data_IF_941359330287
#
_entry.id   IF_941359330287
#
_cell.length_a   1.000
_cell.length_b   1.000
_cell.length_c   1.000
_cell.angle_alpha   90.00
_cell.angle_beta   90.00
_cell.angle_gamma   90.00
#
_symmetry.space_group_name_H-M   'P 1'
#
loop_
_entity.id
_entity.type
_entity.pdbx_description
1 polymer ?
#
# COMPACT_ATOMS: atom_id res chain seq x y z
N UNK A 1 16.29 -2.49 -25.10
CA UNK A 1 15.54 -1.85 -25.73
C UNK A 1 15.35 -0.35 -24.89
N UNK A 2 15.35 0.87 -25.45
CA UNK A 2 14.32 1.93 -24.33
C UNK A 2 12.98 2.01 -24.14
N UNK A 3 12.50 1.81 -23.16
CA UNK A 3 11.29 1.95 -23.06
C UNK A 3 10.96 3.19 -22.44
N UNK A 4 10.03 4.22 -22.81
CA UNK A 4 9.12 4.98 -22.48
C UNK A 4 7.90 4.91 -21.28
N UNK A 5 8.06 5.84 -20.34
CA UNK A 5 6.63 5.74 -19.37
C UNK A 5 5.53 6.68 -19.85
N UNK A 6 4.49 6.37 -19.71
CA UNK A 6 3.19 7.04 -19.92
C UNK A 6 3.44 7.97 -18.55
N UNK A 7 3.24 9.25 -18.72
CA UNK A 7 3.20 9.92 -17.01
C UNK A 7 1.75 9.85 -16.22
N UNK A 8 0.87 9.45 -17.49
CA UNK A 8 -0.79 9.43 -16.67
C UNK A 8 -0.58 8.69 -15.32
N UNK A 9 -0.52 7.14 -16.18
CA UNK A 9 -0.06 6.13 -15.59
C UNK A 9 0.94 6.21 -14.05
N UNK A 10 2.42 6.89 -14.19
CA UNK A 10 2.86 6.75 -13.29
C UNK A 10 2.38 7.50 -12.36
N UNK A 11 1.63 8.76 -12.53
CA UNK A 11 1.43 9.39 -11.23
C UNK A 11 -0.02 8.96 -10.71
N UNK A 12 -0.83 7.62 -11.96
CA UNK A 12 -2.15 7.46 -10.79
C UNK A 12 -1.36 6.15 -10.07
N UNK A 13 -0.22 5.14 -10.24
CA UNK A 13 0.31 4.07 -9.44
C UNK A 13 0.86 5.03 -8.25
N UNK A 14 1.46 5.86 -8.39
CA UNK A 14 2.19 6.96 -6.86
C UNK A 14 0.75 7.34 -5.69
N UNK A 15 -0.72 7.75 -6.90
CA UNK A 15 -2.01 8.14 -6.08
C UNK A 15 -2.39 6.56 -5.60
N UNK A 16 -2.49 6.06 -6.18
CA UNK A 16 -2.93 4.31 -5.57
C UNK A 16 -2.36 3.58 -4.40
N UNK A 17 -0.74 4.01 -4.63
CA UNK A 17 0.12 3.79 -3.41
C UNK A 17 -0.21 4.67 -2.14
N UNK A 18 0.03 6.16 -2.24
CA UNK A 18 -0.40 6.61 -1.70
C UNK A 18 -2.10 6.55 -0.69
N UNK A 19 -3.40 6.15 -1.52
CA UNK A 19 -4.21 6.05 -0.70
C UNK A 19 -4.58 4.78 -0.36
N UNK A 20 -3.81 3.54 -0.99
CA UNK A 20 -4.09 2.51 0.04
C UNK A 20 -3.01 2.64 1.50
N UNK A 21 -1.96 3.34 1.16
CA UNK A 21 -1.37 3.26 2.81
C UNK A 21 -1.85 4.06 3.62
N UNK A 22 -3.01 5.03 2.80
CA UNK A 22 -3.97 5.95 3.67
C UNK A 22 -4.76 4.97 4.27
N UNK A 23 -5.30 4.31 3.89
CA UNK A 23 -6.81 3.01 4.08
C UNK A 23 -5.98 1.89 4.95
N UNK A 24 -4.87 1.67 4.93
CA UNK A 24 -3.83 0.74 5.81
C UNK A 24 -3.86 1.30 6.96
N UNK A 25 -3.36 2.89 7.11
CA UNK A 25 -2.87 3.45 7.94
C UNK A 25 -4.49 4.10 9.33
N UNK A 26 -5.55 3.92 8.60
CA UNK A 26 -6.93 4.26 8.71
C UNK A 26 -6.94 2.71 9.83
N UNK A 27 -7.12 1.89 9.23
CA UNK A 27 -7.43 0.45 10.05
C UNK A 27 -6.19 0.43 11.33
N UNK A 28 -5.24 1.06 10.48
CA UNK A 28 -4.43 0.69 11.91
C UNK A 28 -4.49 1.38 13.50
N UNK A 29 -4.84 2.56 12.98
CA UNK A 29 -5.43 3.78 14.15
C UNK A 29 -6.93 3.07 14.54
N UNK A 30 -7.95 2.42 14.02
CA UNK A 30 -8.79 2.06 14.60
C UNK A 30 -8.73 1.32 15.53
N UNK A 31 -7.65 0.53 15.38
CA UNK A 31 -7.10 -0.45 16.29
C UNK A 31 -7.36 -0.79 18.07
N UNK A 32 -7.39 0.73 18.39
CA UNK A 32 -7.10 1.44 19.57
C UNK A 32 -8.71 1.66 20.29
N UNK A 33 -9.36 1.50 19.26
CA UNK A 33 -11.07 1.43 19.59
C UNK A 33 -12.00 -0.05 20.06
N UNK A 34 -11.06 -1.12 19.56
CA UNK A 34 -11.58 -2.36 20.01
C UNK A 34 -11.53 -2.87 21.16
N UNK A 35 -11.51 -2.50 22.17
CA UNK A 35 -11.21 -3.19 23.45
C UNK A 35 -11.13 -4.10 23.41
N UNK A 36 -12.09 -4.96 24.07
CA UNK A 36 -11.34 -6.65 24.21
C UNK A 36 -11.53 -7.47 23.20
N UNK A 37 -12.27 -6.78 22.13
CA UNK A 37 -12.36 -7.88 21.03
C UNK A 37 -11.24 -7.90 20.20
N UNK A 38 -10.93 -9.38 19.44
CA UNK A 38 -10.10 -9.53 18.75
C UNK A 38 -9.66 -8.70 17.91
N UNK A 39 -8.26 -8.60 17.97
CA UNK A 39 -7.17 -7.60 16.77
C UNK A 39 -6.90 -8.14 15.38
N UNK A 40 -7.01 -9.62 15.60
CA UNK A 40 -6.77 -10.37 14.36
C UNK A 40 -7.18 -10.33 12.89
N UNK A 41 -8.65 -10.16 12.63
CA UNK A 41 -9.62 -9.73 11.36
C UNK A 41 -8.80 -8.66 11.13
N UNK A 42 -8.74 -7.41 11.58
CA UNK A 42 -8.19 -6.18 11.37
C UNK A 42 -6.89 -6.04 11.01
N UNK A 43 -5.80 -6.84 11.39
CA UNK A 43 -4.73 -7.29 11.27
C UNK A 43 -4.53 -7.56 9.81
N UNK A 44 -5.67 -8.77 9.47
CA UNK A 44 -5.52 -9.13 7.71
C UNK A 44 -6.29 -8.70 7.01
N UNK A 45 -6.96 -7.71 7.65
CA UNK A 45 -7.88 -7.08 6.40
C UNK A 45 -7.10 -5.47 6.20
N UNK A 46 -6.55 -4.60 7.15
CA UNK A 46 -5.08 -3.78 6.88
C UNK A 46 -4.25 -4.48 5.87
N UNK A 47 -3.97 -5.92 6.52
CA UNK A 47 -2.62 -6.36 5.27
C UNK A 47 -3.30 -6.67 4.07
N UNK A 48 -4.58 -7.44 3.84
CA UNK A 48 -5.27 -7.43 2.62
C UNK A 48 -5.16 -6.49 2.16
N UNK A 49 -5.95 -5.05 1.76
CA UNK A 49 -5.81 -3.70 1.66
C UNK A 49 -4.65 -3.52 0.94
N UNK A 50 -3.67 -3.21 2.02
CA UNK A 50 -2.42 -2.70 1.83
C UNK A 50 -1.20 -3.90 0.84
N UNK A 51 -1.75 -5.08 0.93
CA UNK A 51 -1.15 -6.24 -0.28
C UNK A 51 -1.72 -5.98 -1.83
N UNK A 52 -3.31 -5.74 -1.71
CA UNK A 52 -3.76 -4.82 -2.77
C UNK A 52 -3.60 -3.86 -3.59
N UNK A 53 -2.95 -3.12 -2.76
CA UNK A 53 -2.40 -1.50 -3.37
C UNK A 53 -1.25 -1.61 -3.70
N UNK A 54 -0.37 -2.22 -3.17
CA UNK A 54 1.41 -2.49 -3.03
C UNK A 54 0.89 -2.97 -4.32
N UNK A 55 0.71 -4.22 -4.61
CA UNK A 55 0.34 -5.08 -6.19
C UNK A 55 -0.29 -4.36 -6.63
N UNK A 56 -1.37 -3.30 -7.27
CA UNK A 56 -2.05 -2.96 -7.98
C UNK A 56 -0.68 -1.50 -8.52
N UNK A 57 -0.41 -0.64 -7.57
CA UNK A 57 0.42 -0.18 -7.88
C UNK A 57 1.24 -0.76 -9.06
N UNK A 58 2.02 -1.76 -8.43
CA UNK A 58 3.27 -2.06 -9.19
C UNK A 58 2.77 -2.31 -10.44
N UNK A 59 2.15 -3.05 -10.93
CA UNK A 59 1.12 -3.78 -12.21
C UNK A 59 0.62 -1.98 -13.17
N UNK A 60 -0.28 -1.41 -12.39
CA UNK A 60 -0.19 -0.10 -12.98
C UNK A 60 1.23 0.72 -13.38
N UNK A 61 2.26 0.29 -12.53
CA UNK A 61 3.44 1.42 -12.89
C UNK A 61 4.07 0.24 -14.35
N UNK A 62 3.92 -0.95 -14.10
CA UNK A 62 4.45 -1.87 -15.19
C UNK A 62 3.57 -1.38 -16.61
N UNK A 63 2.40 -1.40 -16.35
CA UNK A 63 1.66 -1.15 -17.87
C UNK A 63 1.99 0.36 -17.94
N UNK A 64 2.48 1.12 -17.33
CA UNK A 64 3.11 2.62 -17.69
C UNK A 64 4.02 2.74 -18.47
N UNK A 65 4.79 1.27 -18.45
CA UNK A 65 6.45 1.10 -19.20
C UNK A 65 5.85 0.82 -20.20
N UNK A 66 5.95 1.17 -21.52
CA UNK A 66 5.62 0.82 -23.04
C UNK A 66 7.27 0.06 -23.52
N UNK A 67 6.98 -0.84 -24.03
CA UNK A 67 8.18 -1.58 -24.54
C UNK A 67 7.27 -1.80 -26.37
N UNK A 68 8.58 -2.16 -26.99
CA UNK A 68 7.78 -2.22 -28.33
C UNK A 68 7.22 -3.81 -28.94
N UNK A 69 7.03 -4.72 -27.78
CA UNK A 69 6.59 -6.06 -28.05
C UNK A 69 5.06 -6.28 -27.05
N UNK A 70 4.48 -7.05 -27.99
CA UNK A 70 2.98 -7.41 -27.03
C UNK A 70 3.60 -8.02 -25.80
N UNK A 71 3.31 -7.83 -24.74
CA UNK A 71 3.58 -8.08 -23.34
C UNK A 71 1.98 -8.62 -22.76
N UNK A 72 2.51 -10.05 -22.48
CA UNK A 72 1.46 -10.96 -21.51
C UNK A 72 1.82 -11.70 -20.58
N UNK A 73 1.15 -11.88 -19.64
CA UNK A 73 1.38 -12.56 -18.13
C UNK A 73 1.12 -13.53 -17.66
N UNK A 74 1.86 -14.27 -17.25
CA UNK A 74 1.88 -15.82 -16.49
C UNK A 74 0.54 -15.38 -15.70
N UNK A 75 -0.71 -16.12 -15.68
CA UNK A 75 -1.28 -16.19 -14.73
C UNK A 75 -0.77 -16.60 -13.31
N UNK A 76 -0.30 -18.00 -13.09
CA UNK A 76 -0.28 -18.24 -12.04
C UNK A 76 1.00 -17.29 -11.05
N UNK A 77 2.34 -16.76 -11.39
CA UNK A 77 2.98 -16.03 -11.50
C UNK A 77 2.51 -14.94 -10.96
N UNK A 78 1.54 -14.18 -11.79
CA UNK A 78 0.78 -12.82 -11.18
C UNK A 78 0.20 -13.22 -9.78
N UNK A 79 -0.53 -14.31 -9.74
CA UNK A 79 -1.55 -14.46 -8.66
C UNK A 79 -0.34 -14.69 -7.12
N UNK A 80 0.25 -15.61 -7.76
CA UNK A 80 1.46 -15.78 -6.49
C UNK A 80 2.08 -14.37 -5.93
N UNK A 81 2.48 -13.32 -6.67
CA UNK A 81 2.94 -12.12 -6.54
C UNK A 81 1.99 -11.53 -5.51
N UNK A 82 0.74 -11.49 -5.52
CA UNK A 82 -0.22 -11.00 -5.31
C UNK A 82 -0.66 -11.87 -3.84
N UNK A 83 -0.59 -12.78 -3.38
CA UNK A 83 -0.65 -13.56 -2.37
C UNK A 83 0.61 -12.92 -1.04
N UNK A 84 1.86 -13.18 -1.93
CA UNK A 84 3.37 -12.27 -1.40
C UNK A 84 2.70 -11.69 -0.66
N UNK A 85 2.39 -10.34 -1.41
CA UNK A 85 1.86 -8.90 -1.13
C UNK A 85 1.30 -8.96 0.23
N UNK A 86 0.07 -9.67 -0.06
CA UNK A 86 -1.00 -9.60 1.23
C UNK A 86 -0.24 -10.40 2.08
N UNK A 87 0.61 -11.69 1.90
CA UNK A 87 1.10 -12.09 3.37
C UNK A 87 2.08 -11.52 3.93
N UNK A 88 3.13 -10.74 3.02
CA UNK A 88 3.92 -9.93 3.89
C UNK A 88 3.51 -8.62 4.13
N UNK A 89 2.28 -8.10 3.87
CA UNK A 89 1.59 -6.76 4.29
C UNK A 89 1.15 -7.50 5.71
N UNK A 90 0.71 -8.38 5.70
CA UNK A 90 -0.41 -9.01 7.19
C UNK A 90 1.06 -9.22 8.14
N UNK A 91 1.72 -9.82 7.69
CA UNK A 91 2.78 -10.95 9.07
C UNK A 91 3.91 -8.91 9.46
N UNK A 92 3.61 -7.97 7.91
CA UNK A 92 4.10 -6.85 9.21
C UNK A 92 3.23 -6.11 9.45
N UNK A 93 2.24 -5.89 9.82
CA UNK A 93 1.45 -5.75 10.84
C UNK A 93 0.84 -6.25 11.87
N UNK A 94 1.46 -7.41 12.27
CA UNK A 94 1.64 -7.74 13.45
C UNK A 94 2.10 -7.58 14.59
N UNK A 95 3.09 -6.68 14.85
CA UNK A 95 3.86 -5.71 15.88
C UNK A 95 2.46 -5.02 16.32
N UNK A 96 1.53 -4.22 15.57
CA UNK A 96 0.43 -3.51 15.69
C UNK A 96 -0.68 -4.19 16.87
N UNK A 97 -0.55 -5.56 16.58
CA UNK A 97 -1.27 -6.17 18.05
C UNK A 97 -1.24 -6.11 19.20
N UNK A 98 0.07 -5.44 19.42
CA UNK A 98 0.82 -4.69 20.81
C UNK A 98 0.49 -3.79 20.75
N UNK A 99 0.37 -3.02 22.62
CA UNK A 99 0.23 -1.65 22.92
C UNK A 99 1.68 -1.34 23.01
N UNK A 100 2.16 -1.61 23.03
CA UNK A 100 3.41 -0.93 23.62
C UNK A 100 4.62 -1.39 21.96
N UNK A 101 5.58 -0.29 21.84
CA UNK A 101 6.41 -0.78 20.95
C UNK A 101 7.18 -1.67 21.58
N UNK A 102 7.51 -2.90 20.54
CA UNK A 102 8.63 -3.96 20.56
C UNK A 102 10.18 -4.23 20.04
N UNK A 103 10.84 -3.32 19.63
CA UNK A 103 12.09 -3.29 18.77
C UNK A 103 12.16 -4.39 17.66
N UNK A 104 12.48 -5.03 18.38
CA UNK A 104 12.90 -6.89 17.66
C UNK A 104 11.84 -6.96 17.15
N UNK A 105 10.42 -7.38 17.24
CA UNK A 105 9.61 -7.64 16.77
C UNK A 105 9.38 -6.60 15.68
N UNK A 106 9.64 -4.96 15.54
CA UNK A 106 9.37 -4.35 14.77
C UNK A 106 10.12 -4.39 13.80
N UNK A 107 11.55 -4.48 13.86
CA UNK A 107 12.60 -4.86 12.84
C UNK A 107 12.86 -5.90 12.05
N UNK A 108 12.10 -7.35 12.98
CA UNK A 108 11.67 -8.75 12.07
C UNK A 108 10.51 -8.08 11.39
N UNK A 109 9.80 -7.80 12.01
CA UNK A 109 8.21 -7.37 10.95
C UNK A 109 8.69 -6.50 9.58
N UNK A 110 9.44 -5.53 9.31
CA UNK A 110 10.23 -4.50 8.72
C UNK A 110 11.18 -5.52 7.78
N UNK A 111 11.71 -6.15 8.14
CA UNK A 111 13.01 -6.74 7.00
C UNK A 111 11.34 -8.16 6.33
N UNK A 112 10.81 -8.83 6.97
CA UNK A 112 10.15 -9.56 6.59
C UNK A 112 9.07 -9.08 6.02
N UNK A 113 8.33 -8.15 6.04
CA UNK A 113 7.69 -6.92 5.34
C UNK A 113 8.49 -6.68 3.55
N UNK A 114 9.37 -5.97 3.64
CA UNK A 114 10.28 -5.45 2.97
C UNK A 114 10.89 -6.34 1.70
N UNK A 115 11.10 -7.67 2.51
CA UNK A 115 11.48 -8.70 1.69
C UNK A 115 10.69 -9.24 0.82
N UNK A 116 9.38 -9.35 1.24
CA UNK A 116 8.08 -9.48 0.94
C UNK A 116 7.52 -9.05 -0.09
N UNK A 117 7.33 -7.57 -0.44
CA UNK A 117 7.71 -6.63 -1.02
C UNK A 117 8.14 -6.32 -2.30
N UNK A 118 9.66 -6.15 -2.01
CA UNK A 118 10.75 -6.53 -3.00
C UNK A 118 9.88 -8.12 -3.58
N UNK A 119 10.20 -9.06 -3.35
CA UNK A 119 10.27 -10.40 -3.98
C UNK A 119 8.47 -10.58 -4.70
N UNK A 120 7.72 -9.67 -4.14
CA UNK A 120 6.12 -9.49 -5.14
C UNK A 120 6.87 -9.01 -6.60
N UNK A 121 7.43 -7.69 -5.88
CA UNK A 121 7.90 -7.19 -7.06
C UNK A 121 8.87 -7.65 -8.32
N UNK A 122 9.61 -8.36 -7.78
CA UNK A 122 10.63 -9.20 -8.81
C UNK A 122 9.76 -10.35 -9.06
N UNK A 123 9.01 -10.95 -8.63
CA UNK A 123 8.19 -12.17 -9.32
C UNK A 123 7.10 -11.54 -10.47
N UNK A 124 6.47 -10.53 -9.73
CA UNK A 124 5.41 -9.75 -10.96
C UNK A 124 6.10 -9.53 -12.32
N UNK A 125 7.64 -8.66 -12.09
CA UNK A 125 8.51 -8.94 -13.43
C UNK A 125 8.78 -10.12 -13.87
N UNK A 126 8.94 -10.97 -13.35
CA UNK A 126 9.24 -12.50 -13.74
C UNK A 126 7.97 -13.10 -14.60
N UNK A 127 6.73 -12.29 -14.25
CA UNK A 127 5.82 -13.43 -14.73
C UNK A 127 5.06 -12.58 -16.18
N UNK A 128 5.77 -11.66 -16.69
CA UNK A 128 6.27 -10.64 -18.11
C UNK A 128 7.01 -12.24 -19.03
N UNK A 129 5.72 -12.44 -20.09
CA UNK A 129 6.52 -13.46 -21.02
C UNK A 129 6.90 -12.58 -22.26
N UNK A 130 7.86 -12.62 -21.74
CA UNK A 130 9.52 -11.56 -22.66
C UNK A 130 10.87 -12.73 -23.14
N UNK A 131 10.58 -13.05 -24.50
CA UNK A 131 11.88 -13.66 -24.99
C UNK A 131 13.33 -12.60 -24.55
N UNK A 132 14.08 -13.68 -24.07
CA UNK A 132 15.15 -13.62 -23.79
C UNK A 132 15.48 -13.08 -21.83
N UNK A 133 14.52 -12.95 -21.60
CA UNK A 133 13.95 -12.83 -20.21
C UNK A 133 14.82 -10.99 -19.47
N UNK A 134 14.60 -10.71 -17.95
CA UNK A 134 15.16 -9.64 -17.68
C UNK A 134 16.36 -9.97 -17.09
N UNK A 135 17.17 -8.86 -17.55
CA UNK A 135 18.65 -9.04 -16.67
C UNK A 135 18.40 -7.95 -15.63
N UNK A 136 19.10 -8.01 -14.93
CA UNK A 136 19.24 -7.36 -13.49
C UNK A 136 20.49 -7.18 -12.99
N UNK A 137 21.08 -5.41 -13.02
CA UNK A 137 21.94 -4.93 -12.32
C UNK A 137 22.17 -5.00 -10.86
N UNK A 138 22.76 -6.20 -10.36
CA UNK A 138 23.10 -6.48 -9.24
C UNK A 138 22.52 -5.52 -7.67
N UNK A 139 23.55 -4.40 -7.84
CA UNK A 139 23.66 -3.41 -7.30
C UNK A 139 22.33 -2.48 -7.07
N UNK A 140 20.99 -2.17 -7.74
CA UNK A 140 20.45 -1.54 -8.06
C UNK A 140 19.57 -2.65 -7.33
N UNK A 141 19.04 -3.98 -7.31
CA UNK A 141 18.91 -4.82 -6.96
C UNK A 141 18.61 -4.69 -5.48
N UNK A 142 20.12 -5.14 -5.16
CA UNK A 142 19.95 -4.53 -3.57
C UNK A 142 19.68 -2.96 -2.96
N UNK A 143 19.70 -1.88 -4.37
CA UNK A 143 19.19 -0.95 -3.18
C UNK A 143 18.06 -0.65 -3.28
N UNK A 144 16.92 -1.58 -4.58
CA UNK A 144 15.69 -1.44 -4.04
C UNK A 144 15.58 -2.62 -2.62
N UNK A 145 15.65 -3.77 -2.43
CA UNK A 145 15.33 -4.19 -1.78
C UNK A 145 15.65 -3.37 -0.11
N UNK A 146 16.85 -2.97 -0.26
CA UNK A 146 17.21 -1.90 1.25
C UNK A 146 16.03 -0.51 1.24
N UNK A 147 15.91 0.01 0.29
CA UNK A 147 14.59 0.71 0.10
C UNK A 147 13.41 -0.17 0.88
N UNK A 148 13.09 -1.24 0.12
CA UNK A 148 11.33 -1.81 0.69
C UNK A 148 11.57 -2.19 2.11
N UNK A 149 13.03 -2.43 2.99
CA UNK A 149 13.17 -2.80 3.82
C UNK A 149 12.70 -1.46 4.90
N UNK A 150 13.98 -0.67 4.66
CA UNK A 150 13.49 0.96 5.12
C UNK A 150 12.13 1.68 5.46
N UNK A 151 11.09 1.54 3.31
CA UNK A 151 9.89 1.79 3.65
C UNK A 151 9.16 1.04 4.47
N UNK A 152 8.98 -0.25 4.81
CA UNK A 152 8.16 -0.86 5.84
C UNK A 152 8.60 -0.36 7.67
N UNK A 153 9.89 -0.06 7.62
CA UNK A 153 10.44 -0.20 8.91
C UNK A 153 9.61 1.40 9.40
N UNK A 154 9.69 2.12 8.52
CA UNK A 154 8.92 3.51 8.06
C UNK A 154 7.53 3.74 8.69
N UNK A 155 6.87 3.22 7.60
CA UNK A 155 5.65 2.19 7.70
C UNK A 155 5.07 2.21 8.86
N UNK A 156 5.62 1.47 9.51
CA UNK A 156 5.19 0.43 10.47
C UNK A 156 5.52 1.60 12.53
N UNK A 157 6.84 2.13 12.16
CA UNK A 157 6.71 3.53 12.70
C UNK A 157 5.91 4.46 12.81
N UNK A 158 5.44 5.13 11.71
CA UNK A 158 4.59 5.71 11.47
C UNK A 158 2.78 5.82 12.37
N UNK A 159 2.43 3.97 11.86
CA UNK A 159 1.47 3.49 12.14
C UNK A 159 1.25 3.56 13.69
N UNK A 160 2.30 3.30 14.38
CA UNK A 160 2.94 3.06 15.96
C UNK A 160 2.27 4.97 16.39
N UNK A 161 3.34 5.67 15.81
CA UNK A 161 3.24 6.81 16.20
C UNK A 161 1.90 6.99 15.95
N UNK A 162 0.91 7.03 15.24
CA UNK A 162 -0.76 7.79 14.58
C UNK A 162 -1.00 7.11 15.91
N UNK A 163 -1.02 6.05 16.59
CA UNK A 163 -1.77 5.71 17.66
C UNK A 163 -1.61 6.71 18.83
N UNK A 164 -0.40 7.79 18.78
CA UNK A 164 -0.32 8.41 20.28
C UNK A 164 -1.98 10.03 19.74
N UNK A 165 -2.36 10.44 20.44
CA UNK A 165 -3.56 11.27 20.64
C UNK A 165 -2.69 12.58 20.10
N UNK A 166 -3.40 13.02 18.88
CA UNK A 166 -2.46 14.89 19.03
C UNK A 166 -3.61 15.41 18.44
N UNK A 167 -3.16 16.60 18.70
CA UNK A 167 -4.16 17.52 17.54
C UNK A 167 -4.05 17.88 16.11
N UNK A 168 -2.83 17.25 15.78
CA UNK A 168 -2.42 17.31 14.18
C UNK A 168 -2.67 15.75 13.60
N UNK A 169 -3.62 14.90 14.28
CA UNK A 169 -4.08 13.46 13.87
C UNK A 169 -3.89 13.06 12.27
N UNK A 170 -5.14 14.05 11.53
CA UNK A 170 -5.24 14.01 10.68
C UNK A 170 -4.11 14.76 9.74
N UNK A 171 -3.51 15.72 9.84
CA UNK A 171 -2.39 16.03 9.09
C UNK A 171 -0.94 15.15 9.14
N UNK A 172 -0.79 14.58 10.24
CA UNK A 172 0.10 13.45 9.98
C UNK A 172 -0.37 12.43 9.80
N UNK A 173 -1.34 12.12 9.54
CA UNK A 173 -2.00 10.32 9.04
C UNK A 173 -1.77 10.52 7.09
N UNK A 174 -1.93 11.60 6.89
CA UNK A 174 -2.07 12.06 5.53
C UNK A 174 -0.84 11.89 5.05
N UNK A 175 0.34 13.05 5.82
CA UNK A 175 1.66 12.85 5.46
C UNK A 175 2.55 11.94 5.56
N UNK A 176 1.81 10.68 6.64
CA UNK A 176 2.55 9.24 6.56
C UNK A 176 2.14 8.56 5.34
N UNK A 177 1.33 8.47 5.20
CA UNK A 177 0.85 7.95 3.69
C UNK A 177 1.26 7.84 2.84
N UNK A 178 1.51 10.09 2.22
CA UNK A 178 2.54 10.12 1.43
C UNK A 178 3.76 9.79 1.50
N UNK A 179 4.19 9.62 2.24
CA UNK A 179 5.71 9.10 2.87
C UNK A 179 5.83 7.70 2.14
N UNK A 180 4.76 7.01 2.85
CA UNK A 180 4.77 5.40 2.59
C UNK A 180 4.46 5.10 1.07
N UNK A 181 3.46 6.09 0.44
CA UNK A 181 3.43 5.70 -1.04
C UNK A 181 4.55 6.22 -2.05
N UNK A 182 4.95 7.12 -1.39
CA UNK A 182 6.03 7.76 -2.38
C UNK A 182 7.23 6.53 -2.13
N UNK A 183 7.49 6.00 -1.20
CA UNK A 183 8.47 5.03 -0.76
C UNK A 183 8.28 3.66 -0.95
N UNK A 184 6.96 3.03 -1.14
CA UNK A 184 6.71 2.10 -2.17
C UNK A 184 6.68 1.91 -3.58
N UNK A 185 6.71 3.32 -4.26
CA UNK A 185 6.84 3.12 -5.53
C UNK A 185 8.48 3.43 -5.69
N UNK A 186 8.95 4.40 -5.00
CA UNK A 186 10.57 4.34 -4.88
C UNK A 186 11.72 3.06 -5.05
N UNK A 187 10.87 2.32 -4.60
CA UNK A 187 11.50 0.60 -4.72
C UNK A 187 11.04 0.25 -5.78
N UNK A 188 9.66 0.16 -6.16
CA UNK A 188 9.54 -0.09 -7.64
C UNK A 188 10.32 0.10 -8.42
N UNK A 189 10.22 1.76 -8.74
CA UNK A 189 11.10 2.17 -10.03
C UNK A 189 12.70 2.21 -9.81
N UNK A 190 12.96 2.24 -8.64
CA UNK A 190 14.30 2.23 -8.89
C UNK A 190 14.59 0.21 -8.91
N UNK A 191 13.68 -0.88 -8.71
CA UNK A 191 13.51 -2.24 -9.69
C UNK A 191 13.47 -2.22 -10.84
N UNK A 192 12.79 -1.22 -11.03
CA UNK A 192 12.58 -1.38 -12.93
C UNK A 192 14.18 -0.65 -13.47
N UNK A 193 14.90 0.68 -12.97
CA UNK A 193 15.83 0.71 -13.53
C UNK A 193 16.76 -0.34 -13.60
N UNK A 194 16.80 -1.17 -12.04
CA UNK A 194 17.71 -2.43 -12.25
C UNK A 194 17.67 -3.03 -13.42
N UNK A 195 16.41 -3.05 -14.41
CA UNK A 195 15.80 -4.30 -15.44
C UNK A 195 16.03 -3.53 -16.63
N UNK A 196 16.91 -4.59 -17.04
CA UNK A 196 17.13 -4.45 -18.55
C UNK A 196 16.63 -5.26 -19.82
N UNK A 197 16.03 -4.81 -20.84
CA UNK A 197 15.45 -5.66 -21.78
C UNK A 197 16.18 -5.60 -22.67
N UNK A 198 16.68 -7.20 -23.18
CA UNK A 198 17.38 -6.81 -24.61
C UNK A 198 16.93 -6.23 -25.74
N UNK A 199 18.12 -6.01 -26.91
CA UNK A 199 17.39 -5.44 -28.07
C UNK A 199 17.15 -7.12 -29.19
N UNK A 200 15.99 -6.74 -29.30
CA UNK A 200 15.35 -8.01 -30.59
C UNK A 200 15.06 -9.31 -29.47
N UNK A 201 14.08 -8.95 -27.76
CA UNK A 201 13.68 -9.36 -27.14
C UNK A 201 12.10 -9.29 -27.92
N UNK A 202 11.88 -10.79 -28.51
CA UNK A 202 10.45 -10.84 -28.80
C UNK A 202 9.41 -11.33 -27.71
N UNK A 203 8.23 -10.85 -28.18
CA UNK A 203 7.15 -11.60 -27.52
C UNK A 203 6.73 -12.83 -27.10
N UNK A 204 7.27 -13.65 -25.60
CA UNK A 204 6.69 -14.88 -25.66
C UNK A 204 5.27 -15.10 -25.54
N UNK A 205 4.51 -13.99 -25.66
CA UNK A 205 2.67 -14.15 -24.99
C UNK A 205 1.75 -15.39 -25.84
N UNK A 206 1.31 -16.28 -25.22
CA UNK A 206 1.00 -16.75 -25.86
C UNK A 206 -0.88 -16.78 -25.90
N UNK A 207 -1.99 -17.26 -26.09
CA UNK A 207 -3.47 -17.62 -25.96
C UNK A 207 -3.77 -18.03 -24.27
N UNK A 208 -2.99 -18.67 -23.66
CA UNK A 208 -2.84 -19.16 -22.08
C UNK A 208 -2.22 -17.51 -21.47
N UNK A 209 -1.49 -16.78 -21.45
CA UNK A 209 -1.21 -15.27 -20.98
C UNK A 209 -1.96 -14.70 -20.91
N UNK A 210 -2.55 -13.77 -19.44
CA UNK A 210 -3.32 -12.74 -19.46
C UNK A 210 -2.80 -11.46 -20.28
N UNK A 211 -3.57 -11.20 -21.40
CA UNK A 211 -3.09 -9.92 -22.32
C UNK A 211 -3.17 -8.55 -20.78
N UNK A 212 -2.37 -7.84 -21.37
CA UNK A 212 -2.08 -6.68 -20.54
C UNK A 212 -3.35 -5.49 -20.52
N UNK A 213 -4.35 -5.74 -21.72
CA UNK A 213 -5.57 -4.96 -20.93
C UNK A 213 -6.60 -5.79 -20.16
N UNK A 214 -6.33 -6.92 -20.68
CA UNK A 214 -6.85 -7.86 -19.57
C UNK A 214 -6.72 -7.30 -17.74
N UNK A 215 -5.25 -7.64 -17.42
CA UNK A 215 -4.73 -7.17 -16.80
C UNK A 215 -4.77 -6.08 -15.90
N UNK A 216 -4.96 -4.82 -16.80
CA UNK A 216 -5.18 -3.20 -16.22
C UNK A 216 -6.83 -3.46 -15.74
N UNK A 217 -7.96 -3.90 -16.33
CA UNK A 217 -8.88 -4.35 -15.87
C UNK A 217 -9.04 -4.79 -14.93
N UNK A 218 -8.32 -5.94 -14.50
CA UNK A 218 -8.11 -6.10 -12.99
C UNK A 218 -7.88 -5.00 -12.25
N UNK A 219 -6.39 -4.94 -12.45
CA UNK A 219 -5.76 -3.94 -11.50
C UNK A 219 -6.93 -2.34 -11.07
N UNK A 220 -7.23 -2.39 -11.94
CA UNK A 220 -8.78 -0.80 -11.69
C UNK A 220 -9.89 -1.12 -11.09
N UNK A 221 -10.02 -2.85 -11.20
CA UNK A 221 -11.32 -2.84 -10.54
C UNK A 221 -10.89 -3.27 -8.87
N UNK A 222 -9.59 -3.80 -8.98
CA UNK A 222 -8.89 -3.58 -7.42
C UNK A 222 -8.94 -2.10 -6.84
N UNK A 223 -8.59 -1.38 -7.97
CA UNK A 223 -7.95 -0.01 -7.00
C UNK A 223 -9.46 0.39 -6.81
N UNK A 224 -10.76 0.28 -7.62
CA UNK A 224 -12.15 1.10 -7.29
C UNK A 224 -12.55 0.70 -6.04
N UNK A 225 -11.83 -0.98 -5.42
CA UNK A 225 -12.48 -1.35 -4.25
C UNK A 225 -11.66 -0.82 -3.22
N UNK A 226 -10.74 -0.47 -3.73
CA UNK A 226 -9.15 0.06 -2.71
C UNK A 226 -10.15 1.82 -2.41
N UNK A 227 -10.39 1.93 -2.77
CA UNK A 227 -11.08 3.85 -3.29
C UNK A 227 -12.74 3.75 -2.26
N UNK A 228 -12.92 2.72 -2.53
CA UNK A 228 -14.69 2.39 -2.07
C UNK A 228 -14.44 2.44 -0.58
N UNK A 229 -13.11 1.64 -0.33
CA UNK A 229 -13.35 1.53 1.36
C UNK A 229 -12.59 2.61 1.93
N UNK A 230 -11.75 3.16 1.42
CA UNK A 230 -11.30 4.26 1.54
C UNK A 230 -12.20 5.52 2.02
N UNK A 231 -12.97 5.75 1.05
CA UNK A 231 -14.09 7.30 1.16
C UNK A 231 -15.13 6.23 2.18
N UNK A 232 -15.30 4.83 2.32
CA UNK A 232 -16.29 4.68 3.40
C UNK A 232 -16.00 5.24 4.71
N UNK A 233 -14.60 4.89 4.84
CA UNK A 233 -13.62 4.89 6.21
C UNK A 233 -13.72 6.56 6.22
N UNK A 234 -13.59 7.47 5.17
CA UNK A 234 -13.62 8.60 5.56
C UNK A 234 -14.78 9.27 5.85
N UNK A 235 -15.75 8.74 5.36
CA UNK A 235 -17.52 9.16 5.53
C UNK A 235 -17.54 8.87 7.25
N UNK A 236 -17.09 7.82 7.85
CA UNK A 236 -17.03 7.53 9.42
C UNK A 236 -16.41 8.23 9.65
N UNK A 237 -15.46 8.77 9.35
CA UNK A 237 -14.59 9.76 9.99
C UNK A 237 -14.99 11.34 10.57
N UNK A 238 -15.28 11.62 9.31
CA UNK A 238 -16.69 12.58 9.18
C UNK A 238 -17.81 12.47 9.67
N UNK A 239 -18.34 11.55 10.05
CA UNK A 239 -19.60 11.42 10.67
C UNK A 239 -19.11 10.98 12.49
N UNK A 240 -18.59 10.97 12.70
CA UNK A 240 -17.84 10.40 13.97
C UNK A 240 -17.33 12.00 14.78
N UNK A 241 -16.67 12.58 13.87
CA UNK A 241 -16.27 13.65 14.03
C UNK A 241 -17.46 14.82 14.52
N UNK A 242 -18.65 15.00 13.20
CA UNK A 242 -19.30 15.89 13.79
C UNK A 242 -20.65 15.31 15.06
N UNK A 243 -20.67 13.79 15.10
CA UNK A 243 -21.03 13.96 16.48
C UNK A 243 -20.57 13.75 17.64
N UNK A 244 -19.38 13.92 17.52
CA UNK A 244 -18.28 14.55 19.31
C UNK A 244 -18.71 15.70 19.36
N UNK A 245 -18.67 16.68 18.01
CA UNK A 245 -18.27 18.27 17.90
C UNK A 245 -19.37 18.67 18.60
N UNK A 246 -21.01 18.00 18.08
CA UNK A 246 -22.48 18.36 18.60
C UNK A 246 -22.65 17.65 20.36
N UNK A 247 -21.98 16.50 20.14
CA UNK A 247 -21.86 16.01 22.21
C UNK A 247 -21.78 17.15 22.76
N UNK A 248 -20.27 17.57 22.83
CA UNK A 248 -19.42 18.56 23.40
C UNK A 248 -20.17 20.25 23.19
N UNK A 249 -20.51 20.41 22.49
CA UNK A 249 -21.32 21.35 22.40
C UNK A 249 -22.56 21.27 22.88
N UNK A 250 -23.30 20.24 23.26
CA UNK A 250 -24.41 20.17 23.88
C UNK A 250 -23.95 20.20 25.48
N UNK A 251 -22.79 19.55 25.94
CA UNK A 251 -22.54 20.03 27.25
C UNK A 251 -22.28 21.03 27.47
N UNK A 252 -21.54 21.63 26.47
CA UNK A 252 -21.16 23.47 26.89
C UNK A 252 -22.28 24.16 27.55
N UNK A 253 -23.86 23.95 26.35
CA UNK A 253 -24.53 25.20 26.76
C UNK A 253 -26.14 24.23 27.74
N UNK A 254 -25.75 22.85 28.04
CA UNK A 254 -26.05 22.64 29.33
C UNK A 254 -25.83 23.10 30.63
N UNK A 255 -24.16 23.25 30.44
CA UNK A 255 -23.49 24.02 31.79
C UNK A 255 -23.63 25.39 31.54
N UNK A 256 -23.54 25.93 30.58
CA UNK A 256 -23.95 27.48 30.34
C UNK A 256 -25.40 28.07 31.39
N UNK A 257 -26.42 27.43 31.10
CA UNK A 257 -27.68 27.16 31.18
C UNK A 257 -27.68 27.17 32.59
N UNK A 258 -27.32 25.72 33.56
CA UNK A 258 -27.12 25.96 34.89
C UNK A 258 -26.53 26.55 35.61
N UNK A 259 -25.54 27.85 34.83
CA UNK A 259 -24.82 28.63 35.66
C UNK A 259 -25.40 29.97 35.46
N UNK A 260 -26.05 30.12 34.62
CA UNK A 260 -27.49 30.86 34.50
C UNK A 260 -28.73 31.27 34.83
N UNK A 261 -29.26 30.40 36.14
CA UNK A 261 -30.23 30.43 36.08
C UNK A 261 -31.58 31.43 36.43
N UNK A 262 -31.36 32.56 36.13
CA UNK A 262 -32.02 33.83 36.25
C UNK A 262 -32.02 34.67 34.86
N UNK A 263 -32.67 34.05 33.76
CA UNK A 263 -33.97 34.40 32.74
C UNK A 263 -34.97 33.64 33.20
#
# INVERSE_FOLDING_TARGET
MSGTYEPTLVVLSCLLSILASFTALNISDRLNLIGNRSIWPWIAFGGCIMGLGIWSMHFVAMLAFHLPVAVGYDIPTTVASLLIAIAASTVGFIPLARFALHWPQLIVSAIVMGLGVAGMHYLGMQAMSICSGIRYQPWLVVLSVIIAILASGAALLLAFDLRRPSTFGRTRQIGSAIVMGVAVCGMHYCGMAAASFERGSDSTATLANLPAPWLAGIVVTFSLVIFLVAAVIMLLDARINTQARERVQATLSTHLDRRNPTR
#
